data_IF_345205616069
#
_entry.id   IF_345205616069
#
_cell.length_a   1.000
_cell.length_b   1.000
_cell.length_c   1.000
_cell.angle_alpha   90.00
_cell.angle_beta   90.00
_cell.angle_gamma   90.00
#
_symmetry.space_group_name_H-M   'P 1'
#
loop_
_entity.id
_entity.type
_entity.pdbx_description
1 polymer ?
#
# COMPACT_ATOMS: atom_id res chain seq x y z
N UNK A 1 15.12 27.54 -10.67
CA UNK A 1 13.86 28.17 -9.91
C UNK A 1 12.70 27.17 -10.36
N UNK A 2 12.17 26.02 -9.94
CA UNK A 2 11.21 25.49 -10.48
C UNK A 2 10.00 25.94 -9.73
N UNK A 3 9.31 26.26 -10.52
CA UNK A 3 7.78 26.73 -10.21
C UNK A 3 6.49 25.75 -9.81
N UNK A 4 6.59 25.23 -8.65
CA UNK A 4 5.56 24.84 -7.82
C UNK A 4 4.81 25.57 -7.41
N UNK A 5 3.73 26.22 -8.14
CA UNK A 5 2.27 26.69 -7.62
C UNK A 5 1.50 26.64 -8.87
N UNK A 6 0.15 26.65 -7.52
CA UNK A 6 -1.11 26.52 -8.63
C UNK A 6 -1.78 25.31 -9.18
N UNK A 7 -1.51 24.20 -8.31
CA UNK A 7 -2.32 23.11 -8.41
C UNK A 7 -3.17 22.16 -7.30
N UNK A 8 -2.94 23.20 -6.11
CA UNK A 8 -3.55 22.98 -4.32
C UNK A 8 -5.04 23.78 -4.05
N UNK A 9 -5.50 24.13 -4.99
CA UNK A 9 -6.56 24.92 -5.01
C UNK A 9 -8.23 23.90 -5.40
N UNK A 10 -8.07 22.52 -5.71
CA UNK A 10 -9.53 22.20 -6.08
C UNK A 10 -9.47 20.73 -4.85
N UNK A 11 -10.13 21.04 -3.98
CA UNK A 11 -10.33 20.01 -3.05
C UNK A 11 -10.63 18.55 -3.14
N UNK A 12 -10.78 18.22 -4.36
CA UNK A 12 -10.78 16.67 -4.47
C UNK A 12 -10.69 15.91 -6.14
N UNK A 13 -10.28 16.84 -7.05
CA UNK A 13 -9.99 16.81 -7.88
C UNK A 13 -8.64 16.27 -8.39
N UNK A 14 -8.20 17.00 -7.40
CA UNK A 14 -6.24 17.46 -7.61
C UNK A 14 -5.18 16.15 -7.43
N UNK A 15 -5.48 15.42 -6.21
CA UNK A 15 -4.81 14.43 -5.44
C UNK A 15 -4.44 13.00 -6.15
N UNK A 16 -5.34 12.75 -6.96
CA UNK A 16 -5.15 11.10 -7.92
C UNK A 16 -4.19 11.90 -9.08
N UNK A 17 -4.84 13.20 -9.41
CA UNK A 17 -4.10 14.08 -10.92
C UNK A 17 -2.70 14.05 -10.60
N UNK A 18 -2.87 14.41 -9.19
CA UNK A 18 -1.38 15.09 -9.39
C UNK A 18 -0.35 13.73 -8.52
N UNK A 19 -0.70 12.56 -8.12
CA UNK A 19 -0.11 11.57 -7.80
C UNK A 19 0.27 10.97 -9.12
N UNK A 20 -0.84 10.61 -10.60
CA UNK A 20 -0.39 10.12 -11.64
C UNK A 20 1.02 10.74 -12.28
N UNK A 21 0.48 12.25 -12.20
CA UNK A 21 1.45 13.51 -13.13
C UNK A 21 2.74 13.32 -11.76
N UNK A 22 2.85 13.24 -11.01
CA UNK A 22 4.23 12.35 -10.51
C UNK A 22 4.78 11.38 -10.92
N UNK A 23 3.91 10.21 -11.07
CA UNK A 23 4.56 8.85 -11.31
C UNK A 23 5.09 8.73 -13.18
N UNK A 24 4.37 9.57 -13.91
CA UNK A 24 4.88 10.08 -14.92
C UNK A 24 6.27 10.64 -15.16
N UNK A 25 6.33 11.54 -14.53
CA UNK A 25 7.43 12.32 -14.48
C UNK A 25 8.90 11.57 -13.89
N UNK A 26 7.96 10.73 -13.14
CA UNK A 26 9.68 9.68 -12.10
C UNK A 26 9.60 8.88 -12.99
N UNK A 27 8.62 8.00 -13.75
CA UNK A 27 9.44 6.96 -15.08
C UNK A 27 10.05 8.04 -16.15
N UNK A 28 9.41 9.11 -16.75
CA UNK A 28 10.26 9.54 -17.62
C UNK A 28 11.68 9.89 -17.51
N UNK A 29 12.18 9.97 -15.99
CA UNK A 29 13.43 10.39 -15.19
C UNK A 29 14.13 9.16 -14.88
N UNK A 30 13.96 8.00 -15.61
CA UNK A 30 14.18 6.35 -15.41
C UNK A 30 13.68 5.97 -13.70
N UNK A 31 12.99 6.63 -12.95
CA UNK A 31 12.77 6.57 -11.46
C UNK A 31 12.02 4.56 -11.66
N UNK A 32 11.77 3.70 -10.97
CA UNK A 32 10.74 2.92 -10.95
C UNK A 32 10.15 3.34 -9.57
N UNK A 33 8.89 3.19 -9.43
CA UNK A 33 8.03 3.08 -8.42
C UNK A 33 7.60 1.56 -7.93
N UNK A 34 8.54 1.11 -6.83
CA UNK A 34 7.64 -0.41 -6.63
C UNK A 34 6.61 0.09 -5.26
N UNK A 35 5.75 -0.82 -5.82
CA UNK A 35 4.24 -0.41 -4.77
C UNK A 35 3.57 -1.56 -4.55
N UNK A 36 4.42 -2.88 -5.23
CA UNK A 36 4.29 -4.08 -4.85
C UNK A 36 5.17 -4.13 -3.39
N UNK A 37 4.99 -5.40 -2.45
CA UNK A 37 5.44 -6.38 -1.52
C UNK A 37 6.14 -7.56 -2.14
N UNK A 38 6.54 -7.94 -3.11
CA UNK A 38 6.62 -9.21 -3.94
C UNK A 38 8.44 -8.74 -3.66
N UNK A 39 9.19 -7.16 -3.85
CA UNK A 39 10.61 -6.50 -4.05
C UNK A 39 10.94 -6.78 -2.55
N UNK A 40 10.57 -7.59 -1.56
CA UNK A 40 11.08 -7.32 -0.36
C UNK A 40 12.60 -6.18 0.00
N UNK A 41 13.49 -6.99 -0.80
CA UNK A 41 14.50 -6.54 -0.46
C UNK A 41 15.32 -5.19 -0.92
N UNK A 42 14.13 -4.03 -1.08
CA UNK A 42 13.63 -2.79 -1.54
C UNK A 42 13.09 -2.14 -0.11
N UNK A 43 12.56 -3.14 1.09
CA UNK A 43 11.99 -2.19 1.67
C UNK A 43 12.11 -2.44 3.50
N UNK A 44 11.54 -1.82 4.19
CA UNK A 44 11.71 -1.50 5.20
C UNK A 44 10.83 -2.08 5.73
N UNK A 45 10.82 -3.21 6.85
CA UNK A 45 9.95 -3.61 7.73
C UNK A 45 9.93 -2.90 8.82
N UNK A 46 8.54 -1.68 9.15
CA UNK A 46 8.61 -0.65 10.36
C UNK A 46 7.72 -1.47 11.02
N UNK A 47 6.66 -2.22 11.39
CA UNK A 47 6.15 -2.52 12.32
C UNK A 47 4.93 -3.77 11.97
N UNK A 48 4.33 -4.15 13.02
CA UNK A 48 3.30 -5.52 12.72
C UNK A 48 3.93 -6.78 13.25
N UNK A 49 2.99 -7.90 13.24
CA UNK A 49 3.62 -9.24 13.29
C UNK A 49 2.59 -10.26 12.46
N UNK A 50 3.18 -11.66 12.08
CA UNK A 50 2.56 -12.23 11.04
C UNK A 50 3.47 -12.36 10.18
N UNK A 51 3.50 -12.97 9.04
CA UNK A 51 3.89 -13.46 7.73
C UNK A 51 3.27 -12.80 6.21
N UNK A 52 2.48 -12.35 6.42
CA UNK A 52 2.10 -11.01 5.28
C UNK A 52 2.46 -9.71 5.52
N UNK A 53 2.81 -9.05 3.69
CA UNK A 53 3.27 -7.55 4.15
C UNK A 53 2.22 -6.82 3.10
N UNK A 54 1.76 -5.62 3.87
CA UNK A 54 1.42 -3.94 3.39
C UNK A 54 2.31 -3.37 3.04
N UNK A 55 2.25 -2.53 1.96
CA UNK A 55 3.18 -1.63 1.73
C UNK A 55 2.76 -0.15 2.30
N UNK A 56 3.32 0.59 2.84
CA UNK A 56 3.02 1.69 3.50
C UNK A 56 3.38 2.82 2.60
N UNK A 57 5.14 2.67 1.85
CA UNK A 57 5.37 3.65 1.48
C UNK A 57 6.13 2.98 -0.06
N UNK A 58 6.11 3.59 -1.31
CA UNK A 58 6.89 2.80 -2.30
C UNK A 58 8.06 2.97 -2.15
N UNK A 59 8.74 1.79 -2.68
CA UNK A 59 10.42 2.10 -2.63
C UNK A 59 10.91 2.81 -3.97
N UNK A 60 11.60 3.20 -4.25
CA UNK A 60 11.95 4.22 -5.48
C UNK A 60 13.74 3.87 -5.88
N UNK A 61 13.74 3.25 -7.51
CA UNK A 61 15.52 2.67 -8.19
C UNK A 61 15.51 3.18 -9.09
N UNK A 62 16.71 3.79 -9.50
CA UNK A 62 17.21 4.45 -10.28
C UNK A 62 17.26 2.95 -11.22
N UNK A 63 16.49 2.83 -12.47
CA UNK A 63 16.85 2.17 -13.88
C UNK A 63 17.87 2.43 -14.02
N UNK A 64 18.75 3.13 -14.02
CA UNK A 64 20.13 3.34 -15.36
C UNK A 64 20.73 2.64 -14.39
N UNK A 65 21.41 2.47 -12.80
CA UNK A 65 22.79 2.39 -11.88
C UNK A 65 21.89 1.31 -11.38
N UNK A 66 20.94 0.60 -11.07
CA UNK A 66 20.07 -0.32 -10.12
C UNK A 66 19.96 0.06 -8.95
N UNK A 67 20.32 1.27 -8.29
CA UNK A 67 20.26 1.88 -7.08
C UNK A 67 19.18 2.00 -6.47
N UNK A 68 18.99 1.75 -5.38
CA UNK A 68 17.63 2.27 -4.45
C UNK A 68 18.01 3.82 -4.14
N UNK A 69 17.16 4.60 -4.68
CA UNK A 69 17.00 6.29 -4.25
C UNK A 69 16.45 6.28 -2.77
N UNK A 70 15.22 5.56 -3.02
CA UNK A 70 15.00 5.78 -1.59
C UNK A 70 13.85 4.03 -1.35
N UNK A 71 14.44 3.33 0.14
CA UNK A 71 13.77 2.25 0.26
C UNK A 71 12.17 2.83 0.70
N UNK A 72 11.50 1.63 0.52
CA UNK A 72 9.86 1.43 0.95
C UNK A 72 9.43 0.88 2.26
N UNK A 73 8.59 1.48 2.29
CA UNK A 73 8.06 1.04 4.07
C UNK A 73 7.10 -0.27 3.93
N UNK A 74 7.11 -1.25 4.80
CA UNK A 74 6.16 -2.64 4.83
C UNK A 74 5.73 -2.19 6.09
N UNK A 75 4.18 -2.96 6.40
CA UNK A 75 4.23 -3.42 7.51
C UNK A 75 3.74 -4.84 8.06
N UNK A 76 4.17 -5.44 9.04
CA UNK A 76 3.63 -7.13 8.98
C UNK A 76 1.72 -7.26 9.20
N UNK A 77 1.51 -7.87 8.29
CA UNK A 77 -0.42 -7.97 8.96
C UNK A 77 -0.48 -9.21 9.46
N UNK A 78 -1.15 -8.98 10.54
CA UNK A 78 -1.92 -10.24 11.60
C UNK A 78 -2.12 -11.19 10.80
N UNK A 79 -1.95 -12.70 11.66
CA UNK A 79 -2.52 -13.97 10.59
C UNK A 79 -4.41 -13.78 11.63
N UNK A 80 -4.98 -13.84 10.39
CA UNK A 80 -6.24 -13.55 11.24
C UNK A 80 -6.45 -15.12 11.99
N UNK A 81 -6.71 -14.85 13.28
CA UNK A 81 -7.49 -15.62 13.82
C UNK A 81 -8.50 -16.56 13.35
N UNK A 82 -8.59 -17.84 13.34
CA UNK A 82 -9.96 -18.62 12.42
C UNK A 82 -11.09 -18.49 13.71
N UNK A 83 -11.23 -17.33 14.74
CA UNK A 83 -12.17 -16.93 15.41
C UNK A 83 -12.96 -15.71 15.00
N UNK A 84 -13.07 -15.46 13.85
CA UNK A 84 -13.86 -14.20 13.00
C UNK A 84 -14.97 -14.67 12.21
N UNK A 85 -15.06 -15.99 12.15
CA UNK A 85 -15.97 -16.59 11.13
C UNK A 85 -16.89 -17.30 11.79
N UNK A 86 -17.29 -17.70 13.37
CA UNK A 86 -18.35 -18.14 13.98
C UNK A 86 -19.39 -16.89 14.79
N UNK A 87 -20.09 -16.32 14.04
CA UNK A 87 -21.30 -15.64 14.20
C UNK A 87 -21.52 -14.70 13.10
N UNK A 88 -22.34 -15.55 12.14
CA UNK A 88 -23.35 -15.47 11.51
C UNK A 88 -23.78 -16.82 10.95
N UNK A 89 -25.02 -17.39 11.82
CA UNK A 89 -25.47 -18.61 11.43
C UNK A 89 -26.40 -19.67 12.14
N UNK A 90 -27.24 -19.56 13.30
CA UNK A 90 -27.56 -20.38 14.05
C UNK A 90 -28.88 -20.32 15.13
N UNK A 91 -29.53 -19.00 15.20
CA UNK A 91 -30.46 -18.86 16.31
C UNK A 91 -31.58 -18.91 14.86
N UNK A 92 -32.25 -20.22 15.22
CA UNK A 92 -33.74 -20.83 15.13
C UNK A 92 -33.76 -22.09 14.67
N UNK A 93 -34.87 -22.54 15.77
CA UNK A 93 -36.06 -22.52 16.44
C UNK A 93 -35.51 -23.97 17.49
N UNK A 94 -36.26 -23.47 18.52
CA UNK A 94 -36.84 -24.32 19.40
C UNK A 94 -37.95 -24.96 19.66
N UNK A 95 -39.20 -25.87 18.56
CA UNK A 95 -39.88 -26.34 19.02
C UNK A 95 -39.85 -27.90 19.17
N UNK A 96 -40.82 -27.92 20.11
CA UNK A 96 -41.67 -29.54 20.63
C UNK A 96 -42.33 -30.60 19.70
N UNK A 97 -42.00 -31.71 19.54
CA UNK A 97 -42.68 -32.81 19.32
C UNK A 97 -42.09 -34.32 18.83
N UNK A 98 -42.02 -35.05 19.84
CA UNK A 98 -43.78 -36.01 20.22
C UNK A 98 -43.17 -36.28 21.63
#
# INVERSE_FOLDING_TARGET
MVETDMVASMPNQSAAVLRRSIRSVLVDQGVRCMDSPEEQEHFVVVEGEGDAFEVLRPAYLDQATGKLILSGQLRRLPVPSETEQLDEGGAADLEESE
#
